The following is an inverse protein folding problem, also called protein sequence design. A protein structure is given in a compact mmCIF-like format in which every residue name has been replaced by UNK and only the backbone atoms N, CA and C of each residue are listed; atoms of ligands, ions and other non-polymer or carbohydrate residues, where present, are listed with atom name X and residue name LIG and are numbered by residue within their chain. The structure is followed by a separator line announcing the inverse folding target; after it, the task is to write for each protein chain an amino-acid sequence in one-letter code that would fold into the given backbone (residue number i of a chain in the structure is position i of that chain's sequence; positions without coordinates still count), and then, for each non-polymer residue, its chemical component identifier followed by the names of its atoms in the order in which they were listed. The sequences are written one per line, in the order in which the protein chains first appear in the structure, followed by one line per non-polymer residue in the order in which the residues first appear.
data_IF_597813852294
#
_entry.id   IF_597813852294
#
_cell.length_a   1.000
_cell.length_b   1.000
_cell.length_c   1.000
_cell.angle_alpha   90.00
_cell.angle_beta   90.00
_cell.angle_gamma   90.00
#
_symmetry.space_group_name_H-M   'P 1'
#
loop_
_entity.id
_entity.type
_entity.pdbx_description
1 polymer ?
#
# COMPACT_ATOMS: atom_id res chain seq x y z
N UNK A 1 -7.97 4.88 12.07
CA UNK A 1 -7.13 5.52 11.31
C UNK A 1 -5.51 5.81 11.68
N UNK A 2 -4.61 6.01 10.82
CA UNK A 2 -3.09 6.72 11.14
C UNK A 2 -3.32 8.40 10.33
N UNK A 3 -2.42 8.81 11.32
CA UNK A 3 -2.62 10.33 10.97
C UNK A 3 -1.07 10.59 11.15
N UNK A 4 -0.16 10.83 9.25
CA UNK A 4 0.85 11.14 9.29
C UNK A 4 1.36 12.44 9.17
N UNK A 5 2.47 13.08 9.38
CA UNK A 5 2.95 14.30 8.28
C UNK A 5 2.35 15.14 9.04
N UNK A 6 1.81 15.78 10.14
CA UNK A 6 1.49 17.28 10.47
C UNK A 6 1.98 17.87 10.14
N UNK A 7 1.24 19.22 9.47
CA UNK A 7 1.71 20.62 9.36
C UNK A 7 0.70 20.84 9.77
N UNK A 8 1.18 22.67 10.24
CA UNK A 8 0.52 23.65 10.35
C UNK A 8 0.97 24.99 9.45
N UNK A 9 -0.40 25.67 8.90
CA UNK A 9 -0.24 26.40 8.29
C UNK A 9 -0.08 27.99 9.20
N UNK A 10 -0.04 29.21 8.47
CA UNK A 10 -0.06 30.69 9.27
C UNK A 10 -1.27 30.79 9.96
N UNK A 11 -2.09 30.82 9.52
CA UNK A 11 -3.63 30.28 9.73
C UNK A 11 -4.54 29.54 11.20
N UNK A 12 -3.43 28.62 11.78
CA UNK A 12 -3.59 27.73 12.62
C UNK A 12 -4.15 26.41 11.68
N UNK A 13 -4.12 26.15 10.45
CA UNK A 13 -5.11 24.89 9.94
C UNK A 13 -3.64 24.08 9.91
N UNK A 14 -4.44 22.68 10.24
CA UNK A 14 -3.41 21.42 10.48
C UNK A 14 -3.64 20.83 9.18
N UNK A 15 -2.66 20.16 8.82
CA UNK A 15 -3.17 19.13 7.54
C UNK A 15 -1.98 17.94 8.09
N UNK A 16 -2.78 16.73 7.52
CA UNK A 16 -2.20 15.79 7.66
C UNK A 16 -2.26 14.67 6.28
N UNK A 17 -1.94 13.43 6.32
CA UNK A 17 -2.31 11.95 5.88
C UNK A 17 -3.21 11.46 6.41
N UNK A 18 -4.90 10.96 6.41
CA UNK A 18 -5.05 10.09 7.06
C UNK A 18 -5.02 8.90 5.98
N UNK A 19 -4.96 7.70 6.52
CA UNK A 19 -4.58 6.54 5.95
C UNK A 19 -5.42 5.47 6.87
N UNK A 20 -6.45 4.48 6.50
CA UNK A 20 -6.77 3.29 7.09
C UNK A 20 -5.35 2.35 7.76
N UNK A 21 -5.56 1.89 9.41
CA UNK A 21 -4.36 1.34 10.24
C UNK A 21 -5.02 -0.15 9.83
N UNK A 22 -3.75 -0.54 8.95
CA UNK A 22 -3.69 -2.17 8.37
C UNK A 22 -2.63 -2.67 9.63
N UNK A 23 -3.19 -3.93 9.94
CA UNK A 23 -2.40 -4.43 11.08
C UNK A 23 -1.01 -4.94 9.53
N UNK A 24 -0.04 -5.81 9.74
CA UNK A 24 0.86 -6.40 8.93
C UNK A 24 0.24 -8.05 9.28
N UNK A 25 -0.50 -8.10 8.04
CA UNK A 25 -1.04 -9.74 8.49
C UNK A 25 -2.56 -9.70 8.19
N UNK A 26 -3.33 -8.98 8.61
CA UNK A 26 -4.84 -8.39 7.91
C UNK A 26 -4.87 -8.28 6.36
N UNK A 27 -5.38 -9.32 5.99
CA UNK A 27 -5.71 -9.58 4.57
C UNK A 27 -6.86 -9.39 4.83
N UNK A 28 -7.71 -8.45 4.05
CA UNK A 28 -9.43 -8.42 4.01
C UNK A 28 -9.93 -9.76 3.70
N UNK A 29 -10.04 -10.53 4.79
CA UNK A 29 -10.81 -12.04 4.50
C UNK A 29 -12.20 -11.82 3.94
N UNK A 30 -12.15 -11.74 3.03
CA UNK A 30 -13.62 -12.22 1.98
C UNK A 30 -14.43 -13.21 2.54
N UNK A 31 -15.93 -12.99 2.81
CA UNK A 31 -16.22 -14.47 2.59
C UNK A 31 -15.64 -15.47 1.96
N UNK A 32 -15.77 -15.01 0.86
CA UNK A 32 -14.98 -15.78 -0.26
C UNK A 32 -13.73 -16.75 -0.22
N UNK A 33 -12.88 -16.24 0.05
CA UNK A 33 -11.19 -16.56 0.42
C UNK A 33 -11.20 -17.57 2.09
N UNK A 34 -12.49 -16.76 3.09
CA UNK A 34 -12.97 -18.11 4.19
C UNK A 34 -13.08 -19.48 3.82
N UNK A 35 -14.39 -19.28 3.04
CA UNK A 35 -14.79 -20.18 2.42
C UNK A 35 -14.08 -21.74 1.74
N UNK A 36 -12.76 -20.65 1.02
CA UNK A 36 -12.26 -21.39 0.14
C UNK A 36 -10.97 -21.84 1.25
N UNK A 37 -10.98 -21.28 2.33
CA UNK A 37 -10.03 -21.81 3.35
C UNK A 37 -9.85 -23.15 3.75
N UNK A 38 -11.02 -22.90 4.53
CA UNK A 38 -11.97 -24.03 4.66
C UNK A 38 -12.35 -25.34 3.85
N UNK A 39 -12.33 -25.25 2.55
CA UNK A 39 -12.69 -26.44 2.09
C UNK A 39 -11.31 -26.91 1.33
N UNK A 40 -10.48 -25.67 1.50
CA UNK A 40 -8.97 -26.61 1.25
C UNK A 40 -7.89 -26.83 2.39
N UNK A 41 -8.57 -26.96 3.70
CA UNK A 41 -8.11 -27.07 5.17
C UNK A 41 -7.59 -28.11 4.84
N UNK A 42 -8.60 -30.10 4.65
CA UNK A 42 -7.93 -30.85 4.78
C UNK A 42 -6.59 -31.32 3.72
N UNK A 43 -6.56 -30.41 2.50
CA UNK A 43 -5.97 -30.86 1.30
C UNK A 43 -4.27 -30.18 2.48
N UNK A 44 -4.34 -28.83 2.60
CA UNK A 44 -3.39 -28.22 3.36
C UNK A 44 -2.79 -28.87 4.82
N UNK A 45 -3.62 -29.34 5.44
CA UNK A 45 -3.18 -30.27 6.49
C UNK A 45 -2.61 -31.89 5.98
N UNK A 46 -2.51 -32.69 5.06
CA UNK A 46 -2.34 -34.09 4.49
C UNK A 46 -0.81 -33.16 3.85
N UNK A 47 -0.86 -32.36 3.12
CA UNK A 47 0.30 -31.57 2.35
C UNK A 47 0.90 -31.12 3.44
N UNK A 48 0.64 -30.86 4.76
CA UNK A 48 1.69 -30.32 6.03
C UNK A 48 2.15 -31.76 6.30
N UNK A 49 1.18 -32.50 6.52
CA UNK A 49 1.70 -33.57 7.61
C UNK A 49 2.71 -34.63 6.40
N UNK A 50 2.44 -34.70 5.19
CA UNK A 50 3.30 -35.10 4.31
C UNK A 50 4.79 -34.44 3.88
N UNK A 51 4.80 -33.34 4.11
CA UNK A 51 5.95 -32.21 4.42
C UNK A 51 6.32 -32.82 5.90
N UNK A 52 6.18 -32.58 7.08
CA UNK A 52 6.43 -33.31 7.98
C UNK A 52 7.08 -34.74 7.87
N UNK A 53 6.71 -35.59 7.72
CA UNK A 53 6.73 -37.04 7.44
C UNK A 53 8.26 -37.15 6.60
N UNK A 54 7.96 -36.66 5.15
CA UNK A 54 9.28 -36.27 4.35
C UNK A 54 10.49 -35.60 4.89
N UNK A 55 10.37 -34.55 5.84
CA UNK A 55 11.38 -34.30 6.85
C UNK A 55 11.86 -35.77 8.05
N UNK A 56 10.99 -35.95 8.41
CA UNK A 56 11.35 -37.11 9.70
C UNK A 56 11.90 -38.36 8.83
N UNK A 57 11.45 -38.53 8.20
CA UNK A 57 11.85 -39.65 7.17
C UNK A 57 13.40 -39.34 6.56
N UNK A 58 13.60 -38.39 6.39
CA UNK A 58 15.15 -37.54 5.54
C UNK A 58 16.19 -37.38 6.85
N UNK A 59 15.52 -36.94 7.76
CA UNK A 59 16.34 -37.43 9.36
C UNK A 59 17.04 -38.20 9.81
N UNK A 60 15.91 -39.27 9.74
CA UNK A 60 15.86 -41.13 10.45
C UNK A 60 16.09 -41.89 9.74
N UNK A 61 15.70 -42.19 8.26
CA UNK A 61 15.61 -43.16 7.62
C UNK A 61 16.41 -42.85 6.63
N UNK A 62 17.14 -41.47 6.30
CA UNK A 62 18.35 -41.31 5.03
C UNK A 62 17.94 -40.95 3.71
N UNK A 63 16.58 -41.41 3.47
CA UNK A 63 16.15 -41.39 2.12
C UNK A 63 15.01 -40.53 2.82
N UNK A 64 14.21 -39.36 1.33
CA UNK A 64 12.91 -38.85 1.36
C UNK A 64 11.78 -39.41 0.55
N UNK A 65 10.80 -39.72 1.18
CA UNK A 65 9.24 -40.66 0.88
C UNK A 65 8.77 -40.35 -0.79
N UNK A 66 9.71 -39.41 -0.89
CA UNK A 66 9.47 -38.78 -2.49
C UNK A 66 10.64 -38.62 -3.07
N UNK A 67 11.23 -39.78 -4.03
CA UNK A 67 12.07 -39.58 -5.54
C UNK A 67 11.80 -38.24 -5.84
N UNK A 68 11.25 -37.23 -5.54
CA UNK A 68 11.30 -35.86 -6.66
C UNK A 68 12.26 -35.38 -7.04
N UNK A 69 12.42 -35.72 -9.09
CA UNK A 69 13.16 -35.54 -9.91
C UNK A 69 12.90 -33.80 -10.34
N UNK A 70 11.85 -33.08 -9.60
CA UNK A 70 11.40 -31.90 -9.38
C UNK A 70 12.20 -31.38 -8.04
N UNK A 71 13.53 -31.12 -8.40
CA UNK A 71 14.05 -29.89 -7.57
C UNK A 71 12.81 -29.19 -7.80
N UNK A 72 12.38 -28.40 -6.37
CA UNK A 72 11.39 -27.28 -5.49
C UNK A 72 12.16 -26.31 -6.06
N UNK A 73 11.88 -25.54 -7.16
CA UNK A 73 12.03 -24.40 -7.85
C UNK A 73 11.25 -23.55 -6.27
N UNK A 74 11.59 -23.72 -5.18
CA UNK A 74 11.54 -22.40 -4.36
C UNK A 74 11.84 -21.61 -5.11
N UNK A 75 10.93 -21.40 -6.45
CA UNK A 75 10.34 -19.90 -6.69
C UNK A 75 9.77 -18.97 -5.55
N UNK A 76 11.11 -18.43 -4.68
CA UNK A 76 10.78 -17.16 -4.00
C UNK A 76 10.06 -16.83 -4.84
N UNK A 77 8.67 -16.59 -3.91
CA UNK A 77 7.84 -15.74 -4.69
C UNK A 77 8.67 -13.91 -5.39
N UNK A 78 9.30 -13.95 -6.35
CA UNK A 78 9.78 -12.39 -6.75
C UNK A 78 8.88 -12.24 -6.10
N UNK A 79 8.94 -11.31 -5.08
CA UNK A 79 8.30 -9.96 -4.51
C UNK A 79 8.03 -9.30 -5.92
N UNK A 80 6.96 -9.23 -5.97
CA UNK A 80 6.45 -8.56 -7.87
C UNK A 80 6.94 -7.70 -7.78
N UNK A 81 7.74 -6.85 -8.42
CA UNK A 81 8.24 -5.38 -8.19
C UNK A 81 6.97 -4.64 -8.32
N UNK A 82 5.39 -4.97 -8.16
CA UNK A 82 4.48 -4.55 -7.81
C UNK A 82 3.91 -4.31 -6.28
N UNK A 83 4.49 -4.92 -5.53
CA UNK A 83 4.34 -4.71 -4.14
C UNK A 83 5.71 -3.69 -3.01
N UNK A 84 5.06 -2.63 -2.67
CA UNK A 84 6.45 -1.83 -2.06
C UNK A 84 5.64 -1.82 -0.39
N UNK A 85 6.88 -1.99 0.26
CA UNK A 85 6.85 -1.63 1.72
C UNK A 85 7.03 -0.43 1.92
N UNK A 86 6.21 -0.09 2.62
CA UNK A 86 6.66 1.55 2.75
C UNK A 86 5.91 1.94 4.22
N UNK A 87 6.58 2.35 5.67
CA UNK A 87 6.28 2.79 6.75
C UNK A 87 5.56 1.95 6.98
N UNK A 88 5.57 0.58 7.17
CA UNK A 88 5.19 -0.46 8.04
C UNK A 88 3.71 -1.23 7.07
N UNK A 89 3.46 -0.75 6.11
CA UNK A 89 2.71 -0.83 5.12
C UNK A 89 2.91 -1.65 3.76
N UNK A 90 2.25 -2.85 3.68
CA UNK A 90 2.42 -3.47 2.11
C UNK A 90 1.37 -2.62 1.34
N UNK A 91 1.83 -2.09 0.20
CA UNK A 91 1.15 -1.29 -0.83
C UNK A 91 1.20 -2.24 -2.01
N UNK A 92 0.32 -2.18 -2.22
CA UNK A 92 0.11 -3.35 -3.80
C UNK A 92 -0.22 -1.82 -4.75
N UNK A 93 1.14 -1.65 -5.58
CA UNK A 93 0.73 -0.68 -5.92
C UNK A 93 0.16 -0.85 -7.54
N UNK A 94 0.17 -2.02 -8.18
CA UNK A 94 -0.69 -2.37 -9.80
C UNK A 94 -1.68 -2.31 -9.06
N UNK A 95 -2.61 -3.26 -8.49
CA UNK A 95 -3.84 -2.70 -7.88
C UNK A 95 -4.51 -2.05 -7.69
N UNK A 96 -3.63 -0.42 -6.63
CA UNK A 96 -4.22 0.54 -6.33
C UNK A 96 -4.39 1.06 -7.64
N UNK A 97 -3.18 1.37 -8.71
CA UNK A 97 -3.12 2.10 -9.33
C UNK A 97 -4.29 1.77 -10.77
N UNK A 98 -4.49 0.36 -10.99
CA UNK A 98 -5.68 -0.49 -11.62
C UNK A 98 -7.40 0.43 -11.34
N UNK A 99 -7.46 0.42 -10.31
CA UNK A 99 -8.74 1.11 -9.18
C UNK A 99 -8.76 1.84 -9.24
N UNK A 100 -7.41 3.02 -9.19
CA UNK A 100 -7.88 4.59 -9.40
C UNK A 100 -8.13 4.60 -10.84
N UNK A 101 -7.19 4.05 -11.79
CA UNK A 101 -7.83 4.50 -13.33
C UNK A 101 -9.05 4.00 -13.48
N UNK A 102 -9.52 2.87 -13.19
CA UNK A 102 -11.10 2.78 -13.32
C UNK A 102 -12.30 3.42 -12.08
N UNK A 103 -11.44 4.31 -11.51
CA UNK A 103 -12.56 5.41 -10.24
C UNK A 103 -12.29 7.12 -11.16
N UNK A 104 -11.40 7.14 -13.03
CA UNK A 104 -11.55 7.79 -13.86
C UNK A 104 -10.56 8.89 -13.48
N UNK A 105 -9.59 8.36 -12.53
CA UNK A 105 -8.43 10.03 -11.81
C UNK A 105 -7.58 9.52 -13.06
N UNK A 106 -6.99 10.95 -13.49
CA UNK A 106 -6.56 10.65 -15.00
C UNK A 106 -4.67 11.12 -14.40
N UNK A 107 -4.15 10.95 -13.47
CA UNK A 107 -3.17 10.79 -12.21
C UNK A 107 -3.09 9.55 -11.26
N UNK A 108 -3.64 8.62 -11.72
CA UNK A 108 -3.59 7.05 -10.75
C UNK A 108 -2.14 7.07 -10.59
N UNK A 109 -2.40 7.03 -9.03
CA UNK A 109 -0.95 6.68 -8.21
C UNK A 109 -0.83 5.82 -7.76
N UNK A 110 -0.25 5.03 -6.90
CA UNK A 110 -0.11 3.88 -6.39
C UNK A 110 -0.66 3.37 -5.17
N UNK A 111 -1.18 4.48 -4.34
CA UNK A 111 -1.55 4.56 -3.47
C UNK A 111 -3.25 3.95 -3.53
N UNK A 112 -4.29 3.65 -2.37
CA UNK A 112 -5.05 2.97 -2.18
C UNK A 112 -6.12 4.61 -1.72
N UNK A 113 -6.85 5.06 -2.89
CA UNK A 113 -7.76 5.90 -2.04
C UNK A 113 -8.08 6.23 -0.93
N UNK A 114 -8.31 5.54 0.02
CA UNK A 114 -8.28 5.87 1.43
C UNK A 114 -7.48 6.74 2.20
N UNK A 115 -6.08 6.41 1.84
CA UNK A 115 -4.83 7.39 2.07
C UNK A 115 -5.34 8.55 0.81
N UNK A 116 -5.82 9.56 2.44
CA UNK A 116 -6.14 11.19 1.94
C UNK A 116 -5.90 12.14 2.73
N UNK A 117 -5.02 13.17 1.76
CA UNK A 117 -4.31 14.48 2.53
C UNK A 117 -5.62 15.20 2.82
N UNK A 118 -5.90 15.54 4.50
CA UNK A 118 -6.50 16.23 5.15
C UNK A 118 -6.14 17.71 5.48
N UNK A 119 -7.41 18.57 5.56
CA UNK A 119 -7.03 19.70 6.05
C UNK A 119 -8.08 19.94 7.41
N UNK A 120 -7.83 20.31 8.54
CA UNK A 120 -8.41 20.66 9.69
C UNK A 120 -8.23 22.22 9.95
N UNK A 121 -9.36 22.90 10.23
CA UNK A 121 -9.42 24.39 10.43
C UNK A 121 -9.40 24.17 12.21
N UNK A 122 -9.38 25.62 12.75
CA UNK A 122 -9.10 25.22 13.81
C UNK A 122 -10.36 25.77 14.78
N UNK A 123 -11.51 25.45 14.21
CA UNK A 123 -13.23 25.28 14.56
C UNK A 123 -13.28 23.32 14.39
N UNK A 124 -11.96 22.80 13.83
CA UNK A 124 -12.59 21.17 13.80
C UNK A 124 -13.16 20.87 12.56
N UNK A 125 -13.44 21.71 11.44
CA UNK A 125 -13.71 21.80 10.31
C UNK A 125 -12.78 20.53 9.35
N UNK A 126 -13.21 19.48 9.00
CA UNK A 126 -11.95 18.73 8.22
C UNK A 126 -12.84 18.46 6.29
N UNK A 127 -11.56 18.80 6.20
CA UNK A 127 -12.12 18.60 4.13
C UNK A 127 -10.46 17.87 3.81
N UNK A 128 -11.17 16.89 3.06
CA UNK A 128 -10.24 16.33 1.85
C UNK A 128 -10.05 16.93 0.68
N UNK A 129 -8.51 17.24 0.78
CA UNK A 129 -7.67 17.25 0.05
C UNK A 129 -7.55 17.22 -1.60
N UNK A 130 -6.98 15.76 -0.94
CA UNK A 130 -6.60 14.81 -2.18
C UNK A 130 -6.57 13.50 -1.98
N UNK A 131 -6.30 12.37 -2.87
CA UNK A 131 -6.69 11.29 -2.45
C UNK A 131 -5.25 10.22 -2.75
N UNK A 132 -5.28 9.41 -2.00
CA UNK A 132 -4.15 8.67 -3.11
C UNK A 132 -2.80 9.54 -2.39
N UNK A 133 -2.78 10.11 -1.44
CA UNK A 133 -1.39 10.58 -1.20
C UNK A 133 -0.07 9.85 -0.43
N UNK A 134 1.10 9.95 -0.95
CA UNK A 134 1.94 9.56 0.00
C UNK A 134 2.87 10.72 0.44
N UNK A 135 2.78 11.95 0.21
CA UNK A 135 4.03 12.69 0.93
C UNK A 135 2.78 14.29 0.09
N UNK A 136 3.56 15.48 0.93
CA UNK A 136 3.05 16.65 0.59
C UNK A 136 3.89 17.83 1.70
N UNK A 137 3.95 18.72 0.66
CA UNK A 137 4.43 19.81 1.30
C UNK A 137 3.64 21.11 1.01
N UNK A 138 3.84 21.96 1.70
CA UNK A 138 2.66 23.36 1.86
C UNK A 138 3.58 24.06 1.23
N UNK A 139 3.32 25.81 0.55
CA UNK A 139 4.03 26.26 -0.02
C UNK A 139 3.70 27.67 0.19
N UNK A 140 4.24 28.61 0.17
CA UNK A 140 4.14 30.17 0.89
C UNK A 140 3.07 30.73 0.08
N UNK A 141 2.82 30.04 -0.87
CA UNK A 141 1.44 30.83 -2.05
C UNK A 141 0.16 30.35 -1.66
N UNK A 142 0.05 29.23 -1.03
CA UNK A 142 -1.01 28.30 0.20
C UNK A 142 -1.26 27.46 -1.07
N UNK A 143 -0.18 26.84 -2.22
CA UNK A 143 -0.77 25.98 -2.93
C UNK A 143 0.01 24.54 -2.18
N UNK A 144 -0.70 23.38 -2.58
CA UNK A 144 0.11 22.39 -2.03
C UNK A 144 0.46 21.11 -3.15
N UNK A 145 2.10 20.98 -3.11
CA UNK A 145 2.83 20.06 -3.71
C UNK A 145 2.54 18.69 -2.84
N UNK A 146 2.15 17.30 -3.45
CA UNK A 146 2.07 15.94 -3.22
C UNK A 146 2.12 15.08 -4.04
N UNK A 147 2.91 13.71 -3.69
CA UNK A 147 3.09 12.81 -4.36
C UNK A 147 1.83 11.75 -4.01
N UNK A 148 1.28 11.41 -5.25
CA UNK A 148 0.58 9.91 -4.86
C UNK A 148 1.70 8.70 -5.18
N UNK A 149 2.48 8.76 -5.21
CA UNK A 149 3.98 7.16 -5.69
C UNK A 149 4.53 7.68 -6.90
N UNK A 150 3.45 8.23 -8.07
CA UNK A 150 3.81 8.11 -9.41
C UNK A 150 3.86 9.45 -9.98
N UNK A 151 3.24 10.38 -9.83
CA UNK A 151 2.96 11.75 -10.14
C UNK A 151 3.33 12.54 -9.40
N UNK A 152 3.78 13.91 -9.00
CA UNK A 152 3.93 14.94 -8.39
C UNK A 152 3.42 15.93 -8.52
N UNK A 153 2.17 16.27 -8.52
CA UNK A 153 0.89 17.36 -7.95
C UNK A 153 0.78 18.39 -7.65
N UNK A 154 0.45 19.55 -7.98
CA UNK A 154 -0.04 20.94 -7.32
C UNK A 154 -1.32 21.09 -7.55
N UNK A 155 -2.11 21.50 -6.10
CA UNK A 155 -2.86 22.01 -6.21
C UNK A 155 -2.49 23.27 -5.22
N UNK A 156 -3.36 23.86 -6.19
CA UNK A 156 -3.85 25.48 -6.15
C UNK A 156 -5.02 25.73 -5.19
N UNK A 157 -4.65 26.97 -4.68
CA UNK A 157 -6.15 27.42 -3.52
C UNK A 157 -7.65 27.44 -4.18
N UNK A 158 -7.45 27.38 -5.58
CA UNK A 158 -8.80 27.46 -6.13
C UNK A 158 -9.24 26.04 -6.59
N UNK A 159 -8.55 25.02 -5.79
CA UNK A 159 -8.85 23.46 -5.81
C UNK A 159 -8.44 22.85 -7.38
N UNK A 160 -7.97 23.43 -8.40
CA UNK A 160 -7.17 23.18 -9.67
C UNK A 160 -6.04 22.44 -9.24
N UNK A 161 -5.74 21.48 -10.28
CA UNK A 161 -4.45 20.24 -9.68
C UNK A 161 -3.59 20.57 -11.30
N UNK A 162 -2.15 20.71 -11.13
CA UNK A 162 -1.32 20.65 -12.42
C UNK A 162 -0.85 19.51 -11.88
N UNK A 163 -0.14 18.78 -13.15
CA UNK A 163 0.87 17.86 -13.19
C UNK A 163 2.34 18.75 -13.09
N UNK A 164 3.23 18.33 -12.32
CA UNK A 164 4.78 18.94 -11.88
C UNK A 164 5.52 17.46 -13.29
N UNK A 165 5.19 16.39 -12.09
CA UNK A 165 6.45 15.56 -12.56
C UNK A 165 5.64 14.01 -12.23
N UNK A 166 6.46 13.14 -13.64
CA UNK A 166 5.79 11.92 -13.57
C UNK A 166 7.03 10.98 -13.64
N UNK A 167 6.55 10.14 -12.58
CA UNK A 167 8.36 9.69 -11.82
C UNK A 167 7.93 7.95 -11.41
N UNK A 168 8.53 7.19 -11.63
CA UNK A 168 8.73 5.61 -11.34
C UNK A 168 8.07 5.69 -9.57
N UNK A 169 8.72 6.63 -8.51
CA UNK A 169 8.63 6.46 -7.59
C UNK A 169 8.95 7.91 -6.75
N UNK A 170 7.96 8.63 -6.61
CA UNK A 170 8.39 9.69 -5.74
C UNK A 170 7.84 9.63 -4.46
N UNK A 171 8.71 8.99 -3.30
CA UNK A 171 8.55 8.99 -1.99
C UNK A 171 8.41 10.24 -0.56
N UNK A 172 9.30 10.86 -1.15
CA UNK A 172 9.44 12.23 -0.25
C UNK A 172 9.68 13.37 -1.04
N UNK A 173 9.04 14.76 -0.67
CA UNK A 173 8.90 15.92 -1.27
C UNK A 173 9.60 16.38 0.04
N UNK A 174 10.89 17.58 -0.81
CA UNK A 174 11.23 18.93 0.30
C UNK A 174 10.75 19.97 -1.18
N UNK A 175 10.09 21.06 -0.44
CA UNK A 175 10.68 22.49 -1.33
C UNK A 175 11.77 23.43 -0.58
N UNK A 176 12.54 23.66 -1.42
CA UNK A 176 13.84 24.53 -0.92
C UNK A 176 12.82 25.94 -0.74
N UNK A 177 13.07 26.24 0.52
CA UNK A 177 12.44 27.81 0.45
C UNK A 177 13.32 28.83 -0.02
#
# INVERSE_FOLDING_TARGET
FDYLMPRMDEQDNLYCIRRPYKMAGEEDASLGSVLKDVLLFPYRLIKGLFGFLNVFTTLYGGEPLRNSGRRSDVKSKQKSEKDLFFEGNLIHAEKNRKENEKHGDPHAGILPRSSVLLRRTPDGTEEILARGVLDYTLCTDGSIVYSNGRYILQRHPDGSVTELMKEKLATRLNVLA
#
